data_IF_352267332083
#
_entry.id   IF_352267332083
#
_cell.length_a   1.000
_cell.length_b   1.000
_cell.length_c   1.000
_cell.angle_alpha   90.00
_cell.angle_beta   90.00
_cell.angle_gamma   90.00
#
_symmetry.space_group_name_H-M   'P 1'
#
loop_
_entity.id
_entity.type
_entity.pdbx_description
1 polymer ?
#
# COMPACT_ATOMS: atom_id res chain seq x y z
N UNK A 1 -9.40 4.67 12.77
CA UNK A 1 -8.46 3.75 11.41
C UNK A 1 -6.62 4.43 11.18
N UNK A 2 -6.11 4.10 10.98
CA UNK A 2 -4.54 4.76 10.71
C UNK A 2 -4.84 5.06 8.95
N UNK A 3 -4.60 5.73 8.77
CA UNK A 3 -4.63 6.04 7.09
C UNK A 3 -3.75 6.94 6.87
N UNK A 4 -2.55 7.05 5.46
CA UNK A 4 -1.48 7.64 4.52
C UNK A 4 -2.35 8.40 3.69
N UNK A 5 -1.86 9.40 2.92
CA UNK A 5 -1.92 10.08 1.65
C UNK A 5 -0.55 9.95 0.82
N UNK A 6 -1.00 9.68 -0.59
CA UNK A 6 0.42 10.12 -1.11
C UNK A 6 1.44 10.75 -0.73
N UNK A 7 1.18 11.79 -0.68
CA UNK A 7 2.18 12.64 -0.25
C UNK A 7 3.46 12.08 0.96
N UNK A 8 2.09 12.16 2.09
CA UNK A 8 2.86 11.75 3.27
C UNK A 8 3.73 10.41 2.61
N UNK A 9 3.36 9.27 1.93
CA UNK A 9 3.84 8.39 2.02
C UNK A 9 5.40 8.36 1.36
N UNK A 10 5.44 9.39 0.02
CA UNK A 10 6.28 9.66 -0.59
C UNK A 10 7.47 10.37 -0.16
N UNK A 11 7.38 11.03 1.14
CA UNK A 11 7.76 11.49 2.24
C UNK A 11 8.66 10.37 3.14
N UNK A 12 7.86 9.50 3.47
CA UNK A 12 8.09 8.38 3.95
C UNK A 12 9.02 7.32 3.45
N UNK A 13 8.74 7.45 2.23
CA UNK A 13 10.01 6.45 1.17
C UNK A 13 11.42 7.19 1.32
N UNK A 14 11.28 8.29 1.23
CA UNK A 14 12.48 9.36 0.80
C UNK A 14 13.18 9.81 2.10
N UNK A 15 12.36 9.19 2.75
CA UNK A 15 13.10 9.59 4.67
C UNK A 15 13.79 8.10 5.13
N UNK A 16 13.43 7.27 4.40
CA UNK A 16 13.90 5.80 4.64
C UNK A 16 13.60 5.20 6.15
N UNK A 17 11.95 5.53 6.58
CA UNK A 17 11.48 5.66 7.41
C UNK A 17 10.71 4.16 7.61
N UNK A 18 10.11 3.62 5.83
CA UNK A 18 9.43 2.66 5.32
C UNK A 18 9.92 1.18 6.24
N UNK A 19 8.92 0.71 6.75
CA UNK A 19 9.17 -0.94 7.24
C UNK A 19 9.21 -1.34 6.48
N UNK A 20 7.82 -1.73 5.53
CA UNK A 20 7.22 -2.69 4.87
C UNK A 20 5.88 -1.73 4.06
N UNK A 21 6.13 -2.77 2.73
CA UNK A 21 5.11 -1.82 2.02
C UNK A 21 4.16 -2.99 1.14
N UNK A 22 2.92 -3.02 1.25
CA UNK A 22 1.79 -4.44 1.35
C UNK A 22 1.19 -3.76 0.48
N UNK A 23 0.79 -4.91 -0.83
CA UNK A 23 0.06 -4.80 -2.02
C UNK A 23 -1.26 -5.79 -1.62
N UNK A 24 -2.52 -5.22 -1.50
CA UNK A 24 -3.14 -6.35 -1.10
C UNK A 24 -4.90 -6.06 -1.93
N UNK A 25 -5.01 -7.61 -1.96
CA UNK A 25 -5.37 -7.90 -3.09
C UNK A 25 -7.27 -7.71 -2.74
N UNK A 26 -8.17 -7.11 -3.31
CA UNK A 26 -9.58 -7.20 -2.61
C UNK A 26 -10.41 -8.17 -3.05
N UNK A 27 -11.56 -8.69 -2.56
CA UNK A 27 -12.28 -9.77 -3.19
C UNK A 27 -13.15 -9.18 -4.38
N UNK A 28 -12.78 -8.23 -4.41
CA UNK A 28 -13.10 -7.79 -5.97
C UNK A 28 -12.32 -7.84 -7.19
N UNK A 29 -10.64 -8.39 -6.96
CA UNK A 29 -9.74 -8.60 -7.48
C UNK A 29 -9.23 -7.19 -7.71
N UNK A 30 -9.26 -6.03 -6.98
CA UNK A 30 -8.42 -4.53 -7.27
C UNK A 30 -7.32 -4.53 -6.11
N UNK A 31 -6.35 -3.73 -6.06
CA UNK A 31 -5.40 -3.86 -5.23
C UNK A 31 -5.50 -2.49 -4.35
N UNK A 32 -4.65 -2.60 -2.97
CA UNK A 32 -4.84 -1.65 -2.40
C UNK A 32 -3.63 -1.58 -1.84
N UNK A 33 -2.75 -0.44 -1.06
CA UNK A 33 -1.38 -0.66 -0.30
C UNK A 33 -1.37 0.20 1.16
N UNK A 34 -1.02 -0.81 2.16
CA UNK A 34 -0.71 -0.86 3.68
C UNK A 34 0.80 -0.81 3.52
N UNK A 35 1.19 -0.08 4.64
CA UNK A 35 2.20 0.00 4.88
C UNK A 35 2.81 0.08 6.34
N UNK A 36 3.94 0.08 6.79
CA UNK A 36 4.11 -0.03 8.02
C UNK A 36 5.20 0.54 8.21
N UNK A 37 5.92 1.27 9.43
CA UNK A 37 6.48 2.53 9.40
C UNK A 37 7.44 1.53 10.84
N UNK A 38 8.98 2.27 10.65
CA UNK A 38 10.06 2.12 11.47
C UNK A 38 8.81 2.90 12.85
N UNK A 39 9.20 2.48 13.77
CA UNK A 39 8.76 2.90 14.92
C UNK A 39 7.31 3.14 15.13
N UNK A 40 6.53 2.51 14.42
CA UNK A 40 5.24 2.59 14.35
C UNK A 40 4.59 1.34 14.21
N UNK A 41 3.97 0.77 15.10
CA UNK A 41 3.34 -0.75 15.38
C UNK A 41 2.21 -0.80 14.26
N UNK A 42 0.98 0.21 14.05
CA UNK A 42 -0.13 0.22 13.15
C UNK A 42 0.30 0.29 11.84
N UNK A 43 -0.22 -0.48 11.08
CA UNK A 43 -0.32 -0.49 9.61
C UNK A 43 -1.18 0.80 9.31
N UNK A 44 -0.79 1.60 8.01
CA UNK A 44 -1.54 3.13 7.09
C UNK A 44 -1.90 2.41 6.14
N UNK A 45 -3.05 2.31 5.80
CA UNK A 45 -3.83 2.57 4.53
C UNK A 45 -3.48 3.55 3.59
N UNK A 46 -3.37 2.98 2.47
CA UNK A 46 -3.42 4.42 1.14
C UNK A 46 -4.57 4.78 1.19
N UNK A 47 -4.88 6.16 1.06
CA UNK A 47 -6.00 6.72 0.65
C UNK A 47 -5.90 8.43 -0.30
N UNK A 48 -7.32 8.36 -0.71
CA UNK A 48 -7.04 9.25 -1.65
C UNK A 48 -7.59 10.23 -1.09
N UNK A 49 -7.38 11.76 -1.59
CA UNK A 49 -7.73 12.99 -0.75
C UNK A 49 -8.61 12.65 -0.41
N UNK A 50 -9.79 12.07 -0.54
CA UNK A 50 -10.80 12.55 0.17
C UNK A 50 -11.18 11.27 1.07
N UNK A 51 -10.04 10.56 1.47
CA UNK A 51 -10.18 9.48 2.60
C UNK A 51 -10.74 8.37 2.47
N UNK A 52 -10.80 7.80 1.18
CA UNK A 52 -11.19 6.78 0.63
C UNK A 52 -9.82 5.58 0.22
N UNK A 53 -10.02 4.24 0.27
CA UNK A 53 -8.63 3.67 0.03
C UNK A 53 -8.37 4.24 -1.19
N UNK A 54 -7.01 3.88 -1.56
CA UNK A 54 -6.65 3.70 -3.46
C UNK A 54 -6.65 2.55 -3.70
N UNK A 55 -7.22 2.22 -5.13
CA UNK A 55 -7.21 1.37 -5.59
C UNK A 55 -6.75 1.01 -6.80
N UNK A 56 -6.27 0.39 -7.53
CA UNK A 56 -5.76 -0.19 -8.59
C UNK A 56 -6.84 -1.67 -9.63
N UNK A 57 -7.14 -1.21 -10.35
CA UNK A 57 -7.91 -1.97 -10.98
C UNK A 57 -6.45 -3.23 -11.61
N UNK A 58 -5.62 -3.20 -11.58
CA UNK A 58 -4.97 -4.20 -12.09
C UNK A 58 -3.33 -3.80 -11.29
N UNK A 59 -2.86 -5.50 -10.86
CA UNK A 59 -1.50 -5.04 -10.18
C UNK A 59 -0.09 -4.66 -11.19
N UNK A 60 -0.27 -4.63 -12.38
CA UNK A 60 0.92 -3.79 -14.00
C UNK A 60 0.59 -2.27 -13.08
N UNK A 61 -0.83 -1.78 -12.97
CA UNK A 61 -0.84 -0.77 -12.92
C UNK A 61 -0.16 -0.01 -11.42
N UNK A 62 -0.43 -0.58 -10.56
CA UNK A 62 -0.03 -0.46 -9.34
C UNK A 62 1.51 -0.52 -9.00
N UNK A 63 2.07 -1.95 -9.97
CA UNK A 63 3.47 -1.52 -10.11
C UNK A 63 4.25 -0.68 -10.73
N UNK A 64 3.60 -0.31 -11.85
CA UNK A 64 3.97 1.47 -12.35
C UNK A 64 4.08 2.27 -11.90
N UNK A 65 2.86 2.50 -11.03
CA UNK A 65 2.90 3.61 -10.10
C UNK A 65 3.94 3.51 -9.04
N UNK A 66 4.01 2.76 -8.57
CA UNK A 66 5.18 2.28 -7.36
C UNK A 66 6.69 2.48 -7.89
N UNK A 67 6.57 2.17 -9.21
CA UNK A 67 8.14 2.80 -9.91
C UNK A 67 8.21 4.38 -10.09
N UNK A 68 7.21 4.78 -10.30
CA UNK A 68 7.21 6.03 -10.34
C UNK A 68 7.29 6.97 -9.30
N UNK A 69 6.71 6.77 -8.54
CA UNK A 69 6.24 7.77 -7.18
C UNK A 69 6.78 7.32 -5.90
N UNK A 70 7.52 6.00 -6.18
CA UNK A 70 7.84 5.57 -4.63
C UNK A 70 9.44 4.93 -5.05
N UNK A 71 10.34 5.99 -5.36
CA UNK A 71 11.65 5.62 -5.55
C UNK A 71 12.44 4.77 -4.68
N UNK A 72 13.26 3.88 -5.15
CA UNK A 72 14.15 3.62 -3.89
C UNK A 72 13.82 2.11 -2.88
N UNK A 73 12.15 1.94 -3.02
CA UNK A 73 11.46 0.62 -2.66
C UNK A 73 12.11 -0.89 -3.10
N UNK A 74 12.61 -1.26 -2.60
CA UNK A 74 13.66 -2.90 -3.45
C UNK A 74 12.37 -3.77 -3.42
N UNK A 75 11.58 -3.91 -2.20
CA UNK A 75 10.12 -5.27 -2.77
C UNK A 75 9.06 -4.41 -1.99
N UNK A 76 7.99 -5.30 -2.31
CA UNK A 76 7.13 -4.91 -1.21
C UNK A 76 6.45 -6.06 -0.96
N UNK A 77 5.35 -6.95 -0.31
CA UNK A 77 4.81 -8.44 -0.09
C UNK A 77 3.22 -8.00 -0.92
N UNK A 78 3.01 -8.94 -1.60
CA UNK A 78 1.94 -9.10 -1.95
C UNK A 78 1.12 -10.27 -1.09
N UNK A 79 -0.54 -9.45 -1.01
CA UNK A 79 -1.12 -10.50 0.07
C UNK A 79 -2.41 -10.90 -0.79
N UNK A 80 -2.74 -11.82 -1.10
CA UNK A 80 -3.49 -12.25 -1.94
C UNK A 80 -4.95 -12.46 -1.09
N UNK A 81 -6.72 -12.19 -1.74
CA UNK A 81 -6.81 -12.63 -1.19
C UNK A 81 -7.50 -13.92 -0.73
N UNK A 82 -8.18 -14.40 0.30
CA UNK A 82 -8.32 -15.81 0.44
C UNK A 82 -10.02 -16.03 1.44
N UNK A 83 -11.05 -15.21 0.66
CA UNK A 83 -11.89 -15.08 1.72
C UNK A 83 -12.77 -16.76 1.78
N UNK A 84 -11.99 -16.87 1.12
CA UNK A 84 -12.33 -18.59 1.15
C UNK A 84 -11.91 -19.58 2.46
N UNK A 85 -10.95 -18.12 3.06
CA UNK A 85 -9.96 -19.13 4.54
C UNK A 85 -11.43 -18.96 5.52
N UNK A 86 -12.52 -18.28 5.04
CA UNK A 86 -13.41 -18.08 6.48
C UNK A 86 -14.23 -19.18 6.40
N UNK A 87 -14.07 -20.53 5.68
CA UNK A 87 -15.04 -21.53 5.53
C UNK A 87 -14.63 -22.07 7.02
#
# INVERSE_FOLDING_TARGET
>A
MNVISEPELVLVVRSRVLKNLHIIQTHEGKYRIAVNLKNHEEMLELVTFRKTPREWASLDRLVRHMQRKYLGIPSAILNFYSGEATR
#
